data_IF_176562131717
#
_entry.id   IF_176562131717
#
_cell.length_a   1.000
_cell.length_b   1.000
_cell.length_c   1.000
_cell.angle_alpha   90.00
_cell.angle_beta   90.00
_cell.angle_gamma   90.00
#
_symmetry.space_group_name_H-M   'P 1'
#
loop_
_entity.id
_entity.type
_entity.pdbx_description
1 polymer ?
#
# COMPACT_ATOMS: atom_id res chain seq x y z
N UNK A 1 -27.27 -43.25 32.61
CA UNK A 1 -26.46 -44.45 32.25
C UNK A 1 -27.29 -45.53 31.12
N UNK A 2 -27.00 -45.43 29.82
CA UNK A 2 -27.23 -46.07 28.95
C UNK A 2 -26.22 -45.82 27.83
N UNK A 3 -25.16 -46.58 27.60
CA UNK A 3 -24.64 -46.82 26.30
C UNK A 3 -25.00 -46.73 24.69
N UNK A 4 -24.52 -46.36 23.69
CA UNK A 4 -23.40 -47.95 22.59
C UNK A 4 -22.13 -46.58 21.90
N UNK A 5 -21.56 -47.00 22.35
CA UNK A 5 -20.45 -48.29 20.57
C UNK A 5 -21.24 -48.13 19.34
N UNK A 6 -20.53 -47.68 18.29
CA UNK A 6 -18.75 -48.20 17.82
C UNK A 6 -18.44 -47.94 16.27
N UNK A 7 -17.44 -48.07 15.98
CA UNK A 7 -17.01 -47.80 14.30
C UNK A 7 -16.20 -46.43 14.02
N UNK A 8 -14.62 -46.49 13.82
CA UNK A 8 -14.09 -47.22 13.35
C UNK A 8 -14.23 -47.32 11.64
N UNK A 9 -13.29 -47.25 10.99
CA UNK A 9 -12.69 -47.14 9.24
C UNK A 9 -11.23 -46.79 8.87
N UNK A 10 -10.58 -48.10 8.96
CA UNK A 10 -9.09 -48.25 9.01
C UNK A 10 -9.15 -48.14 7.32
N UNK A 11 -8.18 -47.45 6.96
CA UNK A 11 -7.47 -47.75 5.50
C UNK A 11 -6.65 -46.42 5.17
N UNK A 12 -5.11 -47.17 5.46
CA UNK A 12 -3.96 -48.10 5.50
C UNK A 12 -3.30 -47.62 3.37
N UNK A 13 -2.07 -47.47 4.15
CA UNK A 13 -0.81 -47.62 3.07
C UNK A 13 -0.73 -47.27 1.88
N UNK A 14 0.61 -46.46 1.58
CA UNK A 14 1.75 -47.67 1.53
C UNK A 14 3.18 -46.58 1.67
N UNK A 15 4.06 -47.04 2.63
CA UNK A 15 5.71 -46.43 2.88
C UNK A 15 6.19 -47.21 1.26
N UNK A 16 7.08 -46.37 1.06
CA UNK A 16 8.58 -46.75 0.04
C UNK A 16 9.98 -45.99 0.55
N UNK A 17 10.33 -46.77 1.20
CA UNK A 17 11.83 -46.25 1.36
C UNK A 17 12.52 -46.49 0.42
N UNK A 18 13.77 -45.42 0.04
CA UNK A 18 14.91 -45.86 -0.47
C UNK A 18 16.06 -45.13 0.08
N UNK A 19 16.78 -45.83 0.46
CA UNK A 19 18.16 -45.37 1.03
C UNK A 19 19.26 -45.93 -0.41
N UNK A 20 20.61 -44.72 -0.13
CA UNK A 20 21.52 -45.44 -0.15
C UNK A 20 22.51 -45.59 -1.75
N UNK A 21 23.07 -44.78 -2.14
CA UNK A 21 24.47 -44.70 -3.35
C UNK A 21 24.90 -46.15 -3.54
N UNK A 22 24.94 -45.57 -4.99
CA UNK A 22 26.32 -46.29 -6.01
C UNK A 22 26.18 -45.62 -7.47
N UNK A 23 27.50 -45.17 -7.56
CA UNK A 23 27.78 -45.15 -8.93
C UNK A 23 27.29 -45.85 -9.90
N UNK A 24 26.54 -45.24 -11.27
CA UNK A 24 26.80 -45.59 -12.86
C UNK A 24 26.39 -44.40 -13.58
N UNK A 25 27.43 -44.22 -14.76
CA UNK A 25 27.35 -42.96 -15.58
C UNK A 25 26.63 -43.30 -16.46
N UNK A 26 26.00 -42.28 -17.21
CA UNK A 26 25.08 -42.35 -18.69
C UNK A 26 25.38 -40.80 -19.32
N UNK A 27 26.46 -40.95 -20.28
CA UNK A 27 25.77 -41.09 -21.20
C UNK A 27 25.01 -39.99 -21.97
N UNK A 28 25.55 -39.25 -23.36
CA UNK A 28 24.91 -38.31 -23.32
C UNK A 28 23.54 -38.47 -24.39
N UNK A 29 22.36 -37.75 -23.81
CA UNK A 29 21.60 -37.95 -25.18
C UNK A 29 20.83 -35.70 -25.11
N UNK A 30 20.99 -35.50 -25.98
CA UNK A 30 20.78 -34.07 -26.37
C UNK A 30 19.37 -34.06 -26.74
N UNK A 31 18.07 -33.39 -25.79
CA UNK A 31 17.27 -33.33 -26.55
C UNK A 31 16.92 -32.06 -25.93
N UNK A 32 17.14 -30.53 -26.83
CA UNK A 32 16.85 -29.81 -27.15
C UNK A 32 15.95 -28.94 -26.96
N UNK A 33 15.22 -28.51 -25.48
CA UNK A 33 14.34 -27.99 -25.57
C UNK A 33 14.59 -26.34 -26.35
N UNK A 34 13.62 -25.70 -26.99
CA UNK A 34 13.45 -24.23 -27.46
C UNK A 34 13.93 -23.48 -26.14
N UNK A 35 15.17 -22.77 -26.36
CA UNK A 35 14.97 -21.79 -25.96
C UNK A 35 14.06 -21.19 -25.80
N UNK A 36 12.95 -20.30 -25.00
CA UNK A 36 11.99 -19.48 -24.98
C UNK A 36 12.60 -18.30 -24.85
N UNK A 37 12.81 -17.30 -25.19
CA UNK A 37 13.75 -16.33 -24.79
C UNK A 37 12.59 -15.64 -24.13
N UNK A 38 12.64 -15.35 -22.71
CA UNK A 38 12.50 -14.65 -21.94
C UNK A 38 12.71 -13.25 -22.59
N UNK A 39 11.73 -12.67 -22.97
CA UNK A 39 11.98 -11.15 -23.43
C UNK A 39 12.23 -10.05 -22.10
N UNK A 40 13.78 -10.12 -22.01
CA UNK A 40 13.54 -9.29 -21.01
C UNK A 40 13.45 -8.25 -20.84
N UNK A 41 12.54 -8.15 -19.95
CA UNK A 41 11.74 -6.74 -19.77
C UNK A 41 12.29 -5.55 -19.15
N UNK A 42 12.50 -4.60 -20.11
CA UNK A 42 13.09 -3.55 -19.86
C UNK A 42 12.81 -3.33 -18.61
N UNK A 43 13.44 -2.47 -17.63
CA UNK A 43 12.54 -1.57 -16.60
C UNK A 43 12.37 -0.27 -17.06
N UNK A 44 10.95 -0.75 -16.67
CA UNK A 44 10.14 0.95 -16.88
C UNK A 44 10.58 1.56 -16.30
N UNK A 45 11.19 3.10 -16.62
CA UNK A 45 11.77 4.16 -16.10
C UNK A 45 10.59 4.59 -15.14
N UNK A 46 10.88 4.76 -13.98
CA UNK A 46 10.66 4.90 -13.02
C UNK A 46 10.19 6.99 -12.60
N UNK A 47 9.07 7.18 -12.19
CA UNK A 47 8.35 8.32 -12.78
C UNK A 47 9.31 9.19 -11.94
N UNK A 48 9.66 9.93 -13.24
CA UNK A 48 10.66 11.14 -12.57
C UNK A 48 9.58 12.45 -12.26
N UNK A 49 10.19 12.67 -10.85
CA UNK A 49 9.28 13.84 -9.97
C UNK A 49 10.54 15.05 -10.27
N UNK A 50 9.60 15.98 -10.17
CA UNK A 50 10.41 17.59 -9.82
C UNK A 50 10.39 17.92 -8.50
N UNK A 51 11.46 18.55 -8.15
CA UNK A 51 11.62 19.40 -6.71
C UNK A 51 10.69 19.47 -5.70
N UNK A 52 9.75 20.63 -6.59
CA UNK A 52 8.41 20.82 -5.62
C UNK A 52 7.88 19.44 -5.33
N UNK A 53 7.53 18.45 -6.47
CA UNK A 53 6.24 17.55 -6.47
C UNK A 53 7.23 16.65 -5.39
N UNK A 54 8.29 16.57 -5.36
CA UNK A 54 9.13 15.47 -3.93
C UNK A 54 9.10 16.20 -2.61
N UNK A 55 9.19 17.70 -2.62
CA UNK A 55 8.82 18.37 -1.40
C UNK A 55 7.25 18.23 -1.31
N UNK A 56 6.29 18.12 -2.41
CA UNK A 56 4.57 18.46 -2.13
C UNK A 56 4.46 16.61 -1.23
N UNK A 57 4.89 15.33 -1.56
CA UNK A 57 5.26 14.40 -1.29
C UNK A 57 5.58 13.94 -0.27
N UNK A 58 6.72 14.56 0.33
CA UNK A 58 7.42 14.72 1.25
C UNK A 58 6.12 15.39 2.79
N UNK A 59 5.59 16.62 2.65
CA UNK A 59 5.02 16.80 3.43
C UNK A 59 3.65 16.12 3.39
N UNK A 60 3.00 15.74 2.43
CA UNK A 60 1.60 14.74 2.68
C UNK A 60 1.89 13.55 3.41
N UNK A 61 3.56 12.99 3.42
CA UNK A 61 3.82 12.09 3.98
C UNK A 61 3.92 12.50 5.45
N UNK A 62 4.25 13.38 6.05
CA UNK A 62 4.48 13.83 7.24
C UNK A 62 3.22 14.52 7.70
N UNK A 63 2.16 14.88 7.23
CA UNK A 63 0.25 14.77 7.28
C UNK A 63 -0.19 13.94 7.55
N UNK A 64 0.30 12.34 6.72
CA UNK A 64 -0.36 11.15 6.72
C UNK A 64 0.31 10.46 8.30
N UNK A 65 1.60 10.72 8.96
CA UNK A 65 2.23 10.17 10.12
C UNK A 65 1.61 11.37 10.84
N UNK A 66 1.11 12.41 11.29
CA UNK A 66 0.80 13.22 11.71
C UNK A 66 -0.70 12.43 12.43
N UNK A 67 -1.63 12.65 11.36
CA UNK A 67 -2.75 11.88 11.26
C UNK A 67 -3.13 10.87 12.04
N UNK A 68 -1.87 9.58 11.76
CA UNK A 68 -1.99 8.92 12.69
C UNK A 68 -1.37 8.92 13.78
N UNK A 69 -0.65 9.62 14.39
CA UNK A 69 -0.67 10.12 15.68
C UNK A 69 -1.30 10.75 16.17
N UNK A 70 -2.17 11.65 15.55
CA UNK A 70 -3.11 12.20 16.37
C UNK A 70 -5.15 10.76 16.65
N UNK A 71 -5.10 9.92 15.79
CA UNK A 71 -5.74 8.76 15.58
C UNK A 71 -5.55 8.18 17.01
N UNK A 72 -3.99 7.85 17.10
CA UNK A 72 -3.76 6.48 17.89
C UNK A 72 -3.72 7.50 19.58
N UNK A 73 -3.56 8.93 19.51
CA UNK A 73 -3.50 9.58 21.02
C UNK A 73 -5.15 9.99 21.41
N UNK A 74 -5.80 9.99 20.64
CA UNK A 74 -7.07 10.59 20.80
C UNK A 74 -8.40 9.98 20.38
N UNK A 75 -7.91 8.77 19.30
CA UNK A 75 -9.59 8.15 18.66
C UNK A 75 -10.03 8.67 17.99
N UNK A 76 -9.41 9.98 17.47
CA UNK A 76 -10.07 10.43 16.19
C UNK A 76 -8.87 11.47 15.05
N UNK A 77 -8.47 10.96 13.81
CA UNK A 77 -8.29 12.05 12.70
C UNK A 77 -8.41 13.89 13.18
N UNK A 78 -7.99 14.84 12.57
CA UNK A 78 -7.81 15.84 13.36
C UNK A 78 -8.09 16.67 11.47
N UNK A 79 -9.09 18.03 11.41
CA UNK A 79 -9.71 18.88 10.12
C UNK A 79 -8.32 20.06 9.99
N UNK A 80 -7.41 19.93 11.22
CA UNK A 80 -6.48 21.19 10.83
C UNK A 80 -5.77 20.79 11.22
N UNK A 81 -4.22 21.45 9.80
CA UNK A 81 -2.71 21.16 9.63
C UNK A 81 -2.30 21.76 10.77
N UNK A 82 -2.39 22.56 12.03
CA UNK A 82 -1.81 23.07 13.10
C UNK A 82 -2.48 21.85 14.11
N UNK A 83 -3.07 21.64 13.82
CA UNK A 83 -3.56 20.14 15.09
C UNK A 83 -2.37 19.05 15.19
N UNK A 84 -1.59 18.87 14.19
CA UNK A 84 -0.72 17.63 13.62
C UNK A 84 0.06 18.15 14.54
N UNK A 85 1.14 17.31 14.66
CA UNK A 85 2.12 17.46 15.31
C UNK A 85 3.35 17.53 14.09
N UNK A 86 4.36 18.66 14.55
CA UNK A 86 5.48 18.74 13.32
C UNK A 86 5.23 20.13 12.77
N UNK A 87 4.04 20.63 13.23
CA UNK A 87 4.19 22.35 12.51
C UNK A 87 4.40 22.57 10.95
N UNK A 88 2.66 21.82 10.57
CA UNK A 88 2.69 21.24 8.82
C UNK A 88 2.38 22.54 8.23
N UNK A 89 2.86 23.21 7.12
CA UNK A 89 2.64 24.35 6.75
C UNK A 89 1.24 24.32 5.83
N UNK A 90 0.29 25.15 5.87
CA UNK A 90 -0.61 25.14 4.85
C UNK A 90 -0.63 25.52 3.28
N UNK A 91 0.59 26.13 3.16
CA UNK A 91 0.98 26.71 2.03
C UNK A 91 2.29 26.83 1.67
N UNK A 92 2.53 26.81 0.48
CA UNK A 92 4.11 27.05 -0.30
C UNK A 92 4.01 27.96 -1.26
N UNK A 93 5.15 28.24 -2.15
CA UNK A 93 4.90 29.51 -3.62
C UNK A 93 4.48 27.88 -4.56
N UNK A 94 3.99 26.77 -4.60
CA UNK A 94 3.86 26.29 -5.32
C UNK A 94 3.00 24.51 -5.00
N UNK A 95 2.35 24.95 -4.01
CA UNK A 95 0.88 23.93 -3.27
C UNK A 95 0.54 24.38 -2.35
N UNK A 96 -0.86 24.76 -2.42
CA UNK A 96 -2.12 24.58 -0.98
C UNK A 96 -2.08 22.99 -0.35
N UNK A 97 -2.01 23.10 0.67
CA UNK A 97 -2.38 21.71 1.60
C UNK A 97 -3.17 22.23 2.32
N UNK A 98 -4.37 20.94 2.85
CA UNK A 98 -5.46 20.99 3.06
C UNK A 98 -5.88 19.71 3.84
N UNK A 99 -6.88 19.84 4.72
CA UNK A 99 -7.44 18.35 5.22
C UNK A 99 -9.16 18.76 4.88
N UNK A 100 -9.54 18.47 3.67
CA UNK A 100 -11.10 18.98 3.22
C UNK A 100 -11.98 18.16 3.93
N UNK A 101 -11.80 17.11 4.04
CA UNK A 101 -12.89 15.88 4.51
C UNK A 101 -12.23 14.87 6.03
N UNK A 102 -12.69 14.57 6.84
CA UNK A 102 -12.88 14.22 7.86
C UNK A 102 -13.79 13.20 8.34
N UNK A 103 -13.44 11.88 8.38
CA UNK A 103 -14.82 11.11 9.11
C UNK A 103 -14.04 10.06 10.45
N UNK A 104 -14.83 9.37 11.01
CA UNK A 104 -14.07 8.39 11.97
C UNK A 104 -13.38 7.41 11.13
N UNK A 105 -13.65 7.09 10.27
CA UNK A 105 -12.95 5.97 9.26
C UNK A 105 -11.95 6.54 8.17
N UNK A 106 -11.57 7.83 8.21
CA UNK A 106 -10.89 8.52 6.84
C UNK A 106 -10.35 9.78 7.20
N UNK A 107 -9.07 10.12 7.07
CA UNK A 107 -9.04 11.67 6.59
C UNK A 107 -8.63 11.04 5.08
N UNK A 108 -8.84 12.73 4.92
CA UNK A 108 -8.45 12.83 3.11
C UNK A 108 -7.87 14.50 3.07
N UNK A 109 -6.78 14.28 2.33
CA UNK A 109 -5.44 15.31 2.06
C UNK A 109 -5.23 15.72 1.20
N UNK A 110 -5.07 16.87 0.81
CA UNK A 110 -4.86 17.61 -0.47
C UNK A 110 -3.12 18.18 -0.43
N UNK A 111 -2.59 18.24 -1.64
CA UNK A 111 -1.74 19.46 -1.86
C UNK A 111 -1.95 19.58 -3.33
N UNK A 112 -2.47 20.97 -3.65
CA UNK A 112 -2.91 21.65 -5.11
C UNK A 112 -2.43 22.41 -5.25
N UNK A 113 -1.86 22.01 -6.52
CA UNK A 113 -0.41 22.58 -7.72
C UNK A 113 -0.95 24.05 -7.55
N UNK A 114 -0.14 25.25 -7.73
CA UNK A 114 -0.37 26.48 -7.99
C UNK A 114 0.17 27.07 -9.36
N UNK A 115 1.11 26.29 -9.66
CA UNK A 115 2.14 26.97 -10.67
C UNK A 115 1.91 25.53 -12.01
N UNK A 116 1.50 26.19 -13.41
CA UNK A 116 1.49 25.63 -14.34
C UNK A 116 3.10 24.21 -14.56
N UNK A 117 2.28 22.67 -15.17
CA UNK A 117 3.54 21.99 -15.06
C UNK A 117 3.62 21.37 -14.05
N UNK A 118 3.18 21.46 -12.84
CA UNK A 118 2.85 20.97 -11.70
C UNK A 118 1.93 19.93 -11.40
N UNK A 119 2.17 18.52 -10.84
CA UNK A 119 0.73 17.68 -10.50
C UNK A 119 0.20 17.79 -9.01
N UNK A 120 -0.95 18.03 -8.67
CA UNK A 120 -1.36 17.70 -8.18
C UNK A 120 -1.56 16.96 -6.90
N UNK A 121 -2.00 16.51 -5.60
CA UNK A 121 -1.37 15.05 -4.92
C UNK A 121 -2.77 14.91 -4.13
N UNK A 122 -3.24 13.62 -3.86
CA UNK A 122 -3.86 13.26 -3.03
C UNK A 122 -3.33 12.61 -1.71
N UNK A 123 -3.55 12.92 0.12
CA UNK A 123 -3.04 11.98 0.83
C UNK A 123 -4.61 11.35 1.65
N UNK A 124 -4.29 10.07 2.04
CA UNK A 124 -5.64 9.53 2.54
C UNK A 124 -4.76 8.86 3.94
N UNK A 125 -5.87 9.17 4.86
CA UNK A 125 -5.55 7.67 5.81
C UNK A 125 -6.63 7.17 6.34
N UNK A 126 -6.93 6.08 6.42
CA UNK A 126 -7.92 5.11 6.99
C UNK A 126 -7.74 4.29 8.20
N UNK A 127 -8.80 3.98 8.46
CA UNK A 127 -9.51 2.91 9.98
C UNK A 127 -9.43 1.42 9.10
N UNK A 128 -8.48 0.38 8.75
CA UNK A 128 -8.34 -0.59 8.12
C UNK A 128 -10.04 -1.78 8.75
N UNK A 129 -10.40 -2.25 7.85
CA UNK A 129 -11.36 -3.04 8.95
C UNK A 129 -10.61 -4.76 9.05
N UNK A 130 -11.46 -5.25 9.79
CA UNK A 130 -10.37 -6.30 10.34
C UNK A 130 -10.13 -7.34 9.59
N UNK A 131 -10.77 -7.29 8.61
CA UNK A 131 -10.48 -8.71 6.98
C UNK A 131 -9.63 -7.79 6.63
N UNK A 132 -9.30 -6.67 6.33
CA UNK A 132 -8.30 -6.08 5.42
C UNK A 132 -6.92 -5.76 6.35
N UNK A 133 -6.77 -6.30 7.93
CA UNK A 133 -5.67 -6.03 8.98
C UNK A 133 -4.70 -6.97 8.54
N UNK A 134 -5.25 -8.33 8.24
CA UNK A 134 -4.02 -9.21 8.13
C UNK A 134 -2.57 -9.43 6.97
N UNK A 135 -3.95 -8.52 5.98
CA UNK A 135 -2.83 -7.46 4.62
C UNK A 135 -2.10 -6.77 4.81
N UNK A 136 -2.31 -5.94 6.02
CA UNK A 136 -1.91 -4.71 6.42
C UNK A 136 -0.23 -5.10 7.11
N UNK A 137 1.04 -4.19 6.45
CA UNK A 137 1.98 -4.50 7.27
C UNK A 137 2.00 -4.49 9.02
N UNK A 138 2.44 -5.74 9.65
CA UNK A 138 2.12 -5.73 11.00
C UNK A 138 0.80 -5.85 11.76
N UNK A 139 -0.08 -5.74 10.73
CA UNK A 139 -1.32 -6.26 11.27
C UNK A 139 -2.10 -4.82 11.93
N UNK A 140 -1.32 -3.64 11.05
CA UNK A 140 -1.76 -2.35 11.61
C UNK A 140 -3.39 -1.92 11.10
N UNK A 141 -3.96 -1.12 12.37
CA UNK A 141 -4.98 -0.88 12.06
C UNK A 141 -5.16 0.31 11.18
N UNK A 142 -4.42 1.01 10.76
CA UNK A 142 -4.48 2.06 9.78
C UNK A 142 -3.16 1.78 8.93
N UNK A 143 -3.73 2.47 7.23
CA UNK A 143 -3.30 3.02 6.49
C UNK A 143 -2.87 4.06 5.84
N UNK A 144 -2.14 4.38 4.87
CA UNK A 144 -2.24 5.90 4.19
C UNK A 144 -1.62 5.53 2.92
N UNK A 145 -2.25 6.75 2.23
CA UNK A 145 -1.52 6.36 0.80
C UNK A 145 -1.40 7.59 0.34
N UNK A 146 -0.71 7.94 -0.90
CA UNK A 146 -0.23 9.08 -1.70
C UNK A 146 -1.04 9.03 -3.14
N UNK A 147 -1.57 9.59 -3.78
CA UNK A 147 -1.44 10.03 -5.32
C UNK A 147 -1.64 10.66 -5.93
N UNK A 148 -0.88 10.80 -7.09
CA UNK A 148 -0.49 11.78 -7.92
C UNK A 148 -1.00 12.20 -8.98
N UNK A 149 -1.73 12.96 -9.65
CA UNK A 149 -1.97 13.18 -10.81
C UNK A 149 -1.33 12.59 -12.02
N UNK A 150 -1.87 12.25 -12.73
CA UNK A 150 -0.80 11.71 -14.17
C UNK A 150 -0.03 12.98 -15.03
N UNK A 151 -1.20 13.75 -15.27
CA UNK A 151 -0.93 14.92 -16.02
C UNK A 151 -0.65 16.39 -15.34
N UNK A 152 0.06 17.58 -14.90
CA UNK A 152 -0.29 18.59 -14.74
C UNK A 152 -1.68 19.18 -14.15
N UNK A 153 -1.66 19.64 -13.38
CA UNK A 153 -3.39 19.50 -13.12
C UNK A 153 -3.47 20.38 -11.73
N UNK A 154 -4.45 21.77 -11.08
CA UNK A 154 -4.58 22.26 -10.20
C UNK A 154 -5.95 21.72 -9.43
N UNK A 155 -6.04 20.16 -9.79
CA UNK A 155 -7.14 20.26 -9.29
C UNK A 155 -6.29 18.28 -8.62
N UNK A 156 -6.90 18.13 -7.49
CA UNK A 156 -6.45 16.49 -6.62
C UNK A 156 -7.00 15.54 -7.34
N UNK A 157 -6.41 14.60 -7.18
CA UNK A 157 -6.96 13.23 -7.67
C UNK A 157 -8.54 13.14 -6.06
N UNK A 158 -9.36 12.54 -6.77
CA UNK A 158 -10.81 12.55 -6.02
C UNK A 158 -10.57 11.36 -4.73
N UNK A 159 -10.84 11.74 -3.51
CA UNK A 159 -11.08 10.26 -2.56
C UNK A 159 -11.94 9.27 -2.48
N UNK A 160 -10.98 8.07 -2.85
CA UNK A 160 -12.40 7.03 -2.60
C UNK A 160 -12.78 7.02 -1.20
N UNK A 161 -14.45 6.38 -0.98
CA UNK A 161 -15.22 7.01 0.01
C UNK A 161 -14.98 5.80 1.28
N UNK A 162 -13.95 4.66 0.66
CA UNK A 162 -13.86 3.88 1.74
C UNK A 162 -12.52 3.13 1.77
N UNK A 163 -11.32 2.82 2.32
CA UNK A 163 -10.68 1.51 2.20
C UNK A 163 -11.09 0.27 2.16
N UNK A 164 -11.45 -0.28 1.09
CA UNK A 164 -11.99 -2.04 1.45
C UNK A 164 -10.74 -2.66 1.34
N UNK A 165 -9.11 -2.48 1.69
CA UNK A 165 -7.85 -3.07 1.40
C UNK A 165 -7.07 -2.01 1.98
N UNK A 166 -5.98 -3.40 2.51
CA UNK A 166 -4.65 -2.50 3.45
C UNK A 166 -4.25 -1.45 2.19
N UNK A 167 -3.94 -1.76 1.11
CA UNK A 167 -3.43 -0.61 0.33
C UNK A 167 -4.59 -0.11 -0.88
N UNK A 168 -5.04 0.88 -0.55
CA UNK A 168 -5.77 2.08 -1.55
C UNK A 168 -5.51 1.64 -2.66
N UNK A 169 -6.11 1.59 -3.95
CA UNK A 169 -6.04 1.95 -5.08
C UNK A 169 -6.11 3.84 -5.38
N UNK A 170 -5.37 4.11 -6.32
CA UNK A 170 -5.70 5.38 -6.44
C UNK A 170 -6.85 5.83 -7.62
N UNK A 171 -7.58 6.62 -7.75
CA UNK A 171 -8.44 7.19 -8.81
C UNK A 171 -7.66 7.08 -10.14
N UNK A 172 -8.59 7.02 -11.42
CA UNK A 172 -8.16 6.89 -12.29
C UNK A 172 -7.77 8.45 -12.69
N UNK A 173 -6.82 8.81 -13.52
CA UNK A 173 -5.80 9.79 -13.99
C UNK A 173 -5.06 10.06 -12.67
N UNK A 174 -4.73 8.98 -11.81
CA UNK A 174 -3.24 9.20 -11.04
C UNK A 174 -2.79 8.01 -10.64
N UNK A 175 -1.60 8.06 -9.65
CA UNK A 175 -0.52 6.67 -9.69
C UNK A 175 -0.09 7.07 -8.32
N UNK A 176 -0.18 5.94 -7.33
CA UNK A 176 0.57 6.20 -6.37
C UNK A 176 1.82 6.12 -6.62
N UNK A 177 2.10 6.98 -5.24
CA UNK A 177 3.53 7.22 -4.99
C UNK A 177 4.14 7.24 -3.39
N UNK A 178 3.29 6.58 -2.66
CA UNK A 178 3.68 6.11 -1.66
C UNK A 178 2.24 5.47 -1.01
N UNK A 179 2.94 4.37 0.31
CA UNK A 179 1.97 3.64 1.13
C UNK A 179 2.60 4.01 2.21
N UNK A 180 1.78 3.99 3.51
CA UNK A 180 2.30 4.34 4.83
C UNK A 180 2.08 3.70 5.53
N UNK A 181 2.38 3.41 6.85
CA UNK A 181 2.04 2.52 8.46
C UNK A 181 2.61 3.00 9.56
N UNK A 182 1.86 3.14 10.33
CA UNK A 182 2.82 3.77 11.98
C UNK A 182 3.50 3.06 11.75
N UNK A 183 4.50 3.19 12.71
CA UNK A 183 5.46 2.71 13.22
C UNK A 183 5.41 3.14 15.42
N UNK A 184 5.77 1.64 15.26
CA UNK A 184 5.75 1.33 16.66
C UNK A 184 6.79 2.56 17.34
#
# INVERSE_FOLDING_TARGET
MKLPQTQTLIIVHSLAVCLALSSCGFASNQATAPVEQAERATPTPSPVYSEPEKAAIAQLAATISGQFTAYIRQGSFVRDLQQLPGGIVNTDPNYDFQIPAVTEQVAYMTAIAKQPGLRSLSGQVFVLPESARAEAYRNNALSGSVCITTDPSNTPPIAPETATTAEPACPAGSTQVGVYYPTE
#
